data_IF_363768525652
#
_entry.id   IF_363768525652
#
_cell.length_a   1.000
_cell.length_b   1.000
_cell.length_c   1.000
_cell.angle_alpha   90.00
_cell.angle_beta   90.00
_cell.angle_gamma   90.00
#
_symmetry.space_group_name_H-M   'P 1'
#
loop_
_entity.id
_entity.type
_entity.pdbx_description
1 polymer ?
#
# COMPACT_ATOMS: atom_id res chain seq x y z
N UNK A 1 -3.62 -9.35 -3.50
CA UNK A 1 -4.12 -8.65 -4.38
C UNK A 1 -2.61 -8.55 -5.09
N UNK A 2 -3.64 -7.55 -6.71
CA UNK A 2 -2.51 -7.54 -7.51
C UNK A 2 -1.30 -6.62 -7.63
N UNK A 3 -0.90 -6.07 -6.79
CA UNK A 3 0.10 -5.28 -6.75
C UNK A 3 1.23 -6.22 -6.08
N UNK A 4 1.14 -6.60 -4.88
CA UNK A 4 1.59 -7.89 -4.37
C UNK A 4 2.06 -8.79 -4.69
N UNK A 5 1.28 -9.50 -5.90
CA UNK A 5 0.89 -11.11 -6.79
C UNK A 5 2.44 -10.06 -8.03
N UNK A 6 2.33 -8.73 -8.36
CA UNK A 6 3.42 -8.26 -9.84
C UNK A 6 4.66 -8.29 -8.63
N UNK A 7 4.70 -7.54 -7.40
CA UNK A 7 6.11 -7.39 -6.67
C UNK A 7 6.82 -8.51 -6.39
N UNK A 8 5.96 -9.75 -6.28
CA UNK A 8 6.28 -11.35 -6.05
C UNK A 8 7.24 -11.85 -7.71
N UNK A 9 6.24 -11.42 -8.46
CA UNK A 9 6.98 -11.76 -9.87
C UNK A 9 7.99 -11.12 -10.06
N UNK A 10 8.79 -10.26 -9.58
CA UNK A 10 9.69 -9.17 -10.06
C UNK A 10 10.79 -10.30 -9.45
N UNK A 11 11.78 -10.43 -10.00
CA UNK A 11 13.07 -11.58 -10.41
C UNK A 11 14.31 -10.41 -10.42
N UNK A 12 14.75 -10.09 -9.53
CA UNK A 12 16.17 -9.10 -9.37
C UNK A 12 16.96 -9.44 -8.86
N UNK A 13 18.26 -10.16 -8.76
CA UNK A 13 18.97 -10.55 -7.02
C UNK A 13 19.52 -8.93 -6.40
N UNK A 14 20.02 -8.48 -7.34
CA UNK A 14 20.63 -7.07 -7.14
C UNK A 14 19.68 -5.82 -6.46
N UNK A 15 18.13 -6.13 -6.91
CA UNK A 15 17.54 -5.42 -6.04
C UNK A 15 16.40 -6.25 -4.98
N UNK A 16 16.80 -7.09 -4.62
CA UNK A 16 15.61 -8.35 -3.70
C UNK A 16 15.56 -7.60 -2.91
N UNK A 17 16.52 -7.08 -1.72
CA UNK A 17 15.99 -6.25 -0.77
C UNK A 17 14.44 -4.78 -0.86
N UNK A 18 14.85 -4.52 -1.94
CA UNK A 18 13.59 -3.42 -2.67
C UNK A 18 12.76 -4.22 -2.86
N UNK A 19 12.40 -4.59 -3.75
CA UNK A 19 11.41 -6.04 -4.21
C UNK A 19 10.56 -6.19 -2.67
N UNK A 20 11.27 -7.23 -2.08
CA UNK A 20 10.89 -7.07 -0.37
C UNK A 20 10.59 -6.52 0.39
N UNK A 21 10.96 -5.12 0.69
CA UNK A 21 10.52 -3.90 1.09
C UNK A 21 9.04 -3.40 0.80
N UNK A 22 8.85 -3.13 -1.02
CA UNK A 22 7.56 -3.17 -1.28
C UNK A 22 6.77 -3.90 -1.28
N UNK A 23 6.77 -5.26 -1.12
CA UNK A 23 6.12 -6.12 -0.98
C UNK A 23 5.59 -6.02 -0.15
N UNK A 24 6.06 -6.20 1.43
CA UNK A 24 5.95 -5.93 2.77
C UNK A 24 5.21 -4.67 2.71
N UNK A 25 5.47 -3.66 2.50
CA UNK A 25 4.71 -2.31 2.66
C UNK A 25 3.23 -2.75 1.78
N UNK A 26 2.87 -3.41 0.57
CA UNK A 26 2.10 -3.88 -0.31
C UNK A 26 1.17 -4.87 0.58
N UNK A 27 1.33 -5.45 1.32
CA UNK A 27 0.95 -6.72 2.49
C UNK A 27 0.36 -5.46 3.54
N UNK A 28 1.07 -5.11 4.01
CA UNK A 28 0.66 -4.32 5.48
C UNK A 28 -0.36 -3.25 4.50
N UNK A 29 -0.39 -2.40 3.97
CA UNK A 29 -1.67 -1.91 3.41
C UNK A 29 -2.84 -2.73 2.85
N UNK A 30 -2.84 -3.66 2.06
CA UNK A 30 -3.85 -4.74 2.30
C UNK A 30 -4.57 -5.30 3.37
N UNK A 31 -3.84 -5.78 4.18
CA UNK A 31 -3.93 -6.01 5.14
C UNK A 31 -4.68 -4.92 6.13
N UNK A 32 -4.58 -3.34 6.46
CA UNK A 32 -4.83 -2.43 7.10
C UNK A 32 -6.22 -2.38 6.57
N UNK A 33 -6.80 -2.68 5.07
CA UNK A 33 -8.06 -2.31 4.71
C UNK A 33 -8.66 -3.31 5.19
N UNK A 34 -8.36 -4.66 5.11
CA UNK A 34 -9.25 -5.78 6.01
C UNK A 34 -9.49 -5.15 6.91
N UNK A 35 -8.46 -4.99 8.06
CA UNK A 35 -8.81 -4.67 9.48
C UNK A 35 -9.96 -3.81 9.57
N UNK A 36 -9.78 -2.52 8.72
CA UNK A 36 -11.14 -1.81 8.80
C UNK A 36 -12.21 -2.13 7.72
N UNK A 37 -12.51 -3.34 8.03
CA UNK A 37 -13.65 -3.93 7.12
C UNK A 37 -15.05 -3.30 7.85
N UNK A 38 -15.20 -2.87 8.84
CA UNK A 38 -16.67 -2.45 9.74
C UNK A 38 -16.46 -0.78 9.32
N UNK A 39 -15.65 0.19 8.92
CA UNK A 39 -15.42 0.85 8.61
C UNK A 39 -15.89 1.04 6.91
N UNK A 40 -15.10 0.34 6.04
CA UNK A 40 -14.84 0.36 4.57
C UNK A 40 -15.22 -0.33 4.25
N UNK A 41 -16.09 -1.91 4.46
CA UNK A 41 -17.09 -2.91 3.64
C UNK A 41 -17.98 -2.83 4.07
N UNK A 42 -18.74 -1.66 4.33
CA UNK A 42 -20.20 -1.53 4.69
C UNK A 42 -20.98 -0.89 3.18
N UNK A 43 -21.73 -0.85 2.73
CA UNK A 43 -22.64 0.13 2.22
C UNK A 43 -22.55 1.42 3.05
N UNK A 44 -22.84 2.58 1.65
CA UNK A 44 -22.19 3.92 2.05
C UNK A 44 -21.02 4.29 2.88
N UNK A 45 -20.01 3.90 2.83
CA UNK A 45 -18.30 4.04 3.07
C UNK A 45 -18.65 5.63 3.04
N UNK A 46 -18.53 6.82 4.20
CA UNK A 46 -18.17 8.23 3.74
C UNK A 46 -17.17 8.44 3.37
N UNK A 47 -16.99 9.54 2.60
CA UNK A 47 -16.27 10.16 2.08
C UNK A 47 -14.73 10.28 2.95
N UNK A 48 -14.77 10.68 4.00
CA UNK A 48 -13.95 10.81 5.15
C UNK A 48 -13.50 9.73 5.46
N UNK A 49 -14.08 8.15 5.53
CA UNK A 49 -13.94 7.17 5.41
C UNK A 49 -12.84 6.26 4.26
N UNK A 50 -13.45 7.06 3.14
CA UNK A 50 -12.50 6.20 1.73
C UNK A 50 -11.38 7.38 1.94
N UNK A 51 -11.17 8.76 2.12
CA UNK A 51 -9.91 9.26 2.03
C UNK A 51 -8.71 8.95 3.13
N UNK A 52 -9.29 8.50 4.23
CA UNK A 52 -8.56 8.20 5.57
C UNK A 52 -7.64 6.45 4.89
N UNK A 53 -8.18 6.07 4.13
CA UNK A 53 -7.92 4.83 3.27
C UNK A 53 -7.28 4.71 2.16
N UNK A 54 -7.56 5.45 1.47
CA UNK A 54 -7.22 5.82 0.21
C UNK A 54 -6.44 6.99 -0.78
N UNK A 55 -6.46 7.96 -0.19
CA UNK A 55 -6.32 9.54 -0.38
C UNK A 55 -4.80 9.54 0.93
N UNK A 56 -3.48 9.40 -0.33
CA UNK A 56 -2.22 9.65 0.47
C UNK A 56 -2.33 10.84 1.21
N UNK A 57 -2.88 12.03 0.79
CA UNK A 57 -2.32 13.54 0.98
C UNK A 57 -3.99 13.62 1.92
N UNK A 58 -4.09 13.29 2.44
CA UNK A 58 -5.65 13.48 3.22
C UNK A 58 -4.91 13.70 4.99
N UNK A 59 -5.28 14.44 5.63
CA UNK A 59 -4.84 15.09 6.72
C UNK A 59 -5.05 13.82 7.64
N UNK A 60 -5.82 13.05 7.96
CA UNK A 60 -6.35 11.77 9.05
C UNK A 60 -5.87 10.69 7.85
N UNK A 61 -5.04 9.58 8.56
CA UNK A 61 -4.65 8.15 7.25
C UNK A 61 -4.82 7.01 8.18
N UNK A 62 -5.54 6.81 8.72
CA UNK A 62 -5.43 5.89 9.94
C UNK A 62 -6.19 4.66 9.29
N UNK A 63 -6.78 4.35 8.21
CA UNK A 63 -7.11 3.44 7.93
C UNK A 63 -6.59 2.32 6.86
N UNK A 64 -5.83 3.21 5.91
CA UNK A 64 -5.01 2.82 4.61
C UNK A 64 -3.93 3.71 4.34
N UNK A 65 -4.30 5.21 4.42
CA UNK A 65 -4.03 6.04 3.29
C UNK A 65 -2.20 6.16 4.06
N UNK A 66 -1.70 5.89 5.43
CA UNK A 66 -0.35 5.69 6.09
C UNK A 66 0.50 4.87 5.24
N UNK A 67 -0.01 3.26 4.95
CA UNK A 67 0.55 2.71 4.64
C UNK A 67 0.60 2.85 2.89
N UNK A 68 -0.50 3.22 2.31
CA UNK A 68 -0.62 3.32 0.57
C UNK A 68 0.67 4.63 0.77
N UNK A 69 0.61 5.83 1.57
CA UNK A 69 1.74 6.47 1.71
C UNK A 69 3.48 5.54 2.03
N UNK A 70 3.65 4.81 2.27
CA UNK A 70 5.22 3.62 3.03
C UNK A 70 4.88 2.97 1.57
N UNK A 71 4.00 2.38 1.09
CA UNK A 71 3.86 1.72 -0.48
C UNK A 71 4.39 2.21 -1.59
N UNK A 72 3.60 3.58 -1.85
CA UNK A 72 4.46 4.64 -2.85
C UNK A 72 5.55 4.95 -2.94
N UNK A 73 6.02 5.31 -1.48
CA UNK A 73 7.72 5.49 -1.47
C UNK A 73 8.65 4.42 -1.87
N UNK A 74 8.34 2.79 -1.27
CA UNK A 74 8.88 2.06 -1.13
C UNK A 74 8.77 1.61 -2.83
N UNK A 75 8.08 1.71 -3.45
CA UNK A 75 8.26 1.44 -5.13
C UNK A 75 8.67 2.58 -5.62
N UNK A 76 8.77 3.87 -5.50
CA UNK A 76 9.66 4.95 -6.10
C UNK A 76 10.94 4.70 -5.81
N UNK A 77 11.74 4.50 -4.57
CA UNK A 77 12.89 3.53 -4.28
C UNK A 77 13.15 2.50 -5.39
N UNK A 78 12.44 1.72 -5.43
CA UNK A 78 12.79 0.30 -6.16
C UNK A 78 13.17 0.86 -7.71
N UNK A 79 12.08 1.83 -8.42
CA UNK A 79 11.55 2.36 -9.33
C UNK A 79 13.13 2.77 -9.70
N UNK A 80 13.61 3.87 -8.51
CA UNK A 80 14.87 4.49 -9.32
C UNK A 80 16.15 3.68 -8.84
N UNK A 81 16.13 2.77 -8.35
CA UNK A 81 16.99 1.80 -8.55
C UNK A 81 17.39 1.12 -9.33
N UNK A 82 16.14 0.52 -10.36
CA UNK A 82 16.04 -0.18 -11.79
C UNK A 82 16.64 0.74 -12.63
N UNK A 83 16.25 2.28 -12.53
CA UNK A 83 16.75 3.11 -13.88
C UNK A 83 18.30 2.70 -14.10
#
# INVERSE_FOLDING_TARGET
>A
TLITQKLDGLKNEGLKEKIDAAKKCSETFTNKLKEKHTDLGKEGVTDADAKEAILKTNGTKTKGAEELGKLFESVEVLSKAAK
#
